data_IF_572864140627
#
_entry.id   IF_572864140627
#
_cell.length_a   1.000
_cell.length_b   1.000
_cell.length_c   1.000
_cell.angle_alpha   90.00
_cell.angle_beta   90.00
_cell.angle_gamma   90.00
#
_symmetry.space_group_name_H-M   'P 1'
#
loop_
_entity.id
_entity.type
_entity.pdbx_description
1 polymer ?
#
# COMPACT_ATOMS: atom_id res chain seq x y z
N UNK A 1 -63.98 63.44 -78.56
CA UNK A 1 -64.70 62.68 -76.95
C UNK A 1 -66.44 62.76 -78.01
N UNK A 2 -67.06 64.30 -78.60
CA UNK A 2 -67.90 64.41 -79.49
C UNK A 2 -68.62 63.48 -80.72
N UNK A 3 -67.86 63.46 -81.17
CA UNK A 3 -67.20 62.07 -82.45
C UNK A 3 -67.50 60.56 -81.99
N UNK A 4 -66.77 60.25 -80.66
CA UNK A 4 -66.91 59.04 -80.26
C UNK A 4 -68.37 58.39 -79.89
N UNK A 5 -68.75 59.84 -78.75
CA UNK A 5 -69.87 59.35 -78.82
C UNK A 5 -71.59 59.37 -79.66
N UNK A 6 -71.27 60.72 -80.96
CA UNK A 6 -72.03 60.51 -81.85
C UNK A 6 -72.31 58.99 -82.71
N UNK A 7 -70.83 58.38 -83.27
CA UNK A 7 -70.76 57.37 -83.48
C UNK A 7 -71.32 56.06 -83.09
N UNK A 8 -71.10 55.88 -81.07
CA UNK A 8 -71.53 55.24 -81.12
C UNK A 8 -73.73 55.31 -80.48
N UNK A 9 -73.69 56.75 -80.48
CA UNK A 9 -75.47 56.80 -80.59
C UNK A 9 -76.01 56.59 -81.77
N UNK A 10 -75.28 56.85 -83.02
CA UNK A 10 -76.10 56.27 -84.52
C UNK A 10 -76.17 54.41 -84.51
N UNK A 11 -75.12 54.40 -83.87
CA UNK A 11 -75.34 52.69 -84.08
C UNK A 11 -76.03 51.73 -82.97
N UNK A 12 -77.26 52.83 -82.95
CA UNK A 12 -78.64 52.26 -82.26
C UNK A 12 -78.66 51.36 -80.56
N UNK A 13 -76.98 51.40 -80.46
CA UNK A 13 -77.21 51.05 -78.50
C UNK A 13 -76.90 49.42 -78.71
N UNK A 14 -77.41 48.71 -80.04
CA UNK A 14 -77.65 47.11 -79.61
C UNK A 14 -76.27 46.16 -79.77
N UNK A 15 -75.02 47.15 -80.47
CA UNK A 15 -73.35 46.69 -80.49
C UNK A 15 -72.55 46.77 -79.26
N UNK A 16 -73.55 47.90 -78.24
CA UNK A 16 -72.81 48.02 -77.11
C UNK A 16 -72.99 46.95 -76.13
N UNK A 17 -74.08 46.71 -76.27
CA UNK A 17 -75.40 46.35 -75.11
C UNK A 17 -75.22 44.34 -75.78
N UNK A 18 -74.78 44.25 -76.82
CA UNK A 18 -74.15 42.65 -77.74
C UNK A 18 -73.01 42.36 -77.21
N UNK A 19 -71.81 43.74 -77.37
CA UNK A 19 -70.97 43.21 -77.12
C UNK A 19 -70.59 43.10 -75.43
N UNK A 20 -71.17 43.89 -74.63
CA UNK A 20 -71.32 43.99 -73.05
C UNK A 20 -71.51 42.35 -72.48
N UNK A 21 -73.04 42.12 -73.10
CA UNK A 21 -73.09 40.54 -73.18
C UNK A 21 -72.73 39.43 -73.37
N UNK A 22 -71.84 39.71 -74.56
CA UNK A 22 -70.62 39.07 -74.82
C UNK A 22 -69.27 39.03 -74.15
N UNK A 23 -68.95 39.95 -73.90
CA UNK A 23 -67.54 39.94 -72.72
C UNK A 23 -68.38 39.12 -71.28
N UNK A 24 -69.63 39.84 -71.08
CA UNK A 24 -69.87 38.90 -69.97
C UNK A 24 -69.83 37.15 -69.82
N UNK A 25 -70.48 37.12 -71.13
CA UNK A 25 -70.62 35.81 -71.39
C UNK A 25 -69.59 34.86 -71.33
N UNK A 26 -68.60 35.76 -71.98
CA UNK A 26 -66.91 35.27 -72.00
C UNK A 26 -65.97 34.97 -70.74
N UNK A 27 -66.39 35.56 -69.81
CA UNK A 27 -65.98 36.32 -68.57
C UNK A 27 -66.68 35.06 -67.79
N UNK A 28 -67.93 34.81 -67.57
CA UNK A 28 -68.74 33.54 -66.82
C UNK A 28 -67.97 32.59 -67.30
N UNK A 29 -67.69 32.15 -68.60
CA UNK A 29 -67.43 30.78 -69.40
C UNK A 29 -66.12 30.65 -68.63
N UNK A 30 -65.25 31.26 -68.35
CA UNK A 30 -63.40 31.16 -68.35
C UNK A 30 -63.54 31.33 -66.68
N UNK A 31 -64.83 31.87 -66.11
CA UNK A 31 -64.64 32.42 -64.55
C UNK A 31 -64.18 31.57 -63.83
N UNK A 32 -64.46 29.92 -63.82
CA UNK A 32 -63.77 28.84 -62.94
C UNK A 32 -62.40 28.46 -63.19
N UNK A 33 -62.21 28.44 -64.19
CA UNK A 33 -60.36 28.69 -64.63
C UNK A 33 -59.57 29.78 -64.35
N UNK A 34 -60.09 30.84 -64.90
CA UNK A 34 -59.42 32.05 -64.54
C UNK A 34 -59.16 31.88 -62.44
N UNK A 35 -60.06 31.86 -62.01
CA UNK A 35 -60.06 31.44 -60.35
C UNK A 35 -59.26 30.20 -59.82
N UNK A 36 -59.30 29.20 -60.86
CA UNK A 36 -58.67 27.90 -60.39
C UNK A 36 -57.13 28.34 -60.63
N UNK A 37 -56.74 29.28 -61.58
CA UNK A 37 -55.41 29.88 -62.12
C UNK A 37 -54.95 30.60 -60.96
N UNK A 38 -55.19 31.68 -60.45
CA UNK A 38 -55.32 32.68 -59.39
C UNK A 38 -55.14 31.72 -57.91
N UNK A 39 -56.50 30.46 -57.63
CA UNK A 39 -56.08 29.76 -56.49
C UNK A 39 -54.71 29.11 -56.88
N UNK A 40 -54.21 28.66 -57.57
CA UNK A 40 -52.91 28.13 -57.80
C UNK A 40 -51.58 28.73 -58.00
N UNK A 41 -51.71 30.04 -57.78
CA UNK A 41 -50.52 31.09 -57.90
C UNK A 41 -50.91 31.39 -56.33
N UNK A 42 -51.71 31.80 -56.01
CA UNK A 42 -51.81 31.97 -54.20
C UNK A 42 -51.38 31.27 -53.32
N UNK A 43 -51.83 29.87 -53.60
CA UNK A 43 -51.09 28.91 -53.18
C UNK A 43 -49.77 27.81 -52.92
N UNK A 44 -48.97 28.54 -54.16
CA UNK A 44 -47.95 28.53 -54.48
C UNK A 44 -47.19 29.80 -53.71
N UNK A 45 -47.54 30.43 -53.52
CA UNK A 45 -47.17 31.90 -53.07
C UNK A 45 -47.26 31.57 -51.44
N UNK A 46 -47.96 31.37 -51.39
CA UNK A 46 -48.34 31.20 -49.52
C UNK A 46 -47.77 30.15 -48.90
N UNK A 47 -47.38 28.98 -49.81
CA UNK A 47 -46.85 27.65 -49.69
C UNK A 47 -45.30 28.29 -49.92
N UNK A 48 -44.91 29.45 -50.40
CA UNK A 48 -43.20 29.70 -50.68
C UNK A 48 -43.24 30.91 -49.26
N UNK A 49 -43.69 31.49 -48.91
CA UNK A 49 -43.40 32.55 -47.74
C UNK A 49 -43.50 31.33 -46.64
N UNK A 50 -44.23 30.49 -46.60
CA UNK A 50 -44.30 29.47 -45.33
C UNK A 50 -42.82 28.75 -45.40
N UNK A 51 -42.32 28.54 -46.22
CA UNK A 51 -41.53 27.54 -46.38
C UNK A 51 -40.35 28.32 -45.78
N UNK A 52 -39.88 29.62 -46.82
CA UNK A 52 -39.28 30.71 -46.22
C UNK A 52 -38.92 30.82 -44.71
N UNK A 53 -40.01 30.95 -44.00
CA UNK A 53 -39.78 31.45 -42.92
C UNK A 53 -39.70 30.20 -42.05
N UNK A 54 -39.67 28.90 -42.11
CA UNK A 54 -39.18 27.90 -41.55
C UNK A 54 -38.14 27.51 -41.93
N UNK A 55 -37.13 28.36 -43.25
CA UNK A 55 -35.98 27.92 -43.35
C UNK A 55 -34.47 29.34 -42.78
N UNK A 56 -35.36 30.42 -42.46
CA UNK A 56 -35.16 31.35 -41.72
C UNK A 56 -35.15 31.06 -39.85
N UNK A 57 -36.14 30.53 -39.44
CA UNK A 57 -35.98 30.14 -38.19
C UNK A 57 -35.16 28.78 -38.07
N UNK A 58 -35.05 28.03 -38.81
CA UNK A 58 -33.88 26.77 -38.54
C UNK A 58 -32.64 27.22 -38.90
N UNK A 59 -32.63 28.14 -39.30
CA UNK A 59 -30.86 28.90 -39.51
C UNK A 59 -30.67 29.53 -38.57
N UNK A 60 -31.60 30.41 -38.04
CA UNK A 60 -31.23 30.89 -36.83
C UNK A 60 -30.93 29.89 -35.12
N UNK A 61 -31.67 29.12 -35.46
CA UNK A 61 -31.29 28.20 -34.56
C UNK A 61 -29.82 27.59 -34.50
N UNK A 62 -30.12 27.30 -35.81
CA UNK A 62 -28.56 26.34 -35.77
C UNK A 62 -27.40 26.94 -35.61
N UNK A 63 -27.56 28.53 -35.92
CA UNK A 63 -26.63 29.90 -35.22
C UNK A 63 -26.35 29.51 -33.80
N UNK A 64 -27.46 29.05 -32.88
CA UNK A 64 -27.38 29.10 -31.27
C UNK A 64 -27.55 28.37 -30.85
N UNK A 65 -27.41 26.76 -31.67
CA UNK A 65 -26.67 25.57 -31.52
C UNK A 65 -25.28 25.90 -31.45
N UNK A 66 -24.84 26.10 -32.85
CA UNK A 66 -23.25 26.36 -33.04
C UNK A 66 -22.83 27.02 -32.19
N UNK A 67 -23.05 27.91 -31.33
CA UNK A 67 -22.70 28.88 -30.61
C UNK A 67 -22.69 28.03 -29.20
N UNK A 68 -23.36 27.63 -29.16
CA UNK A 68 -23.66 26.99 -27.69
C UNK A 68 -22.48 25.39 -27.60
N UNK A 69 -22.83 25.03 -28.86
CA UNK A 69 -21.90 24.09 -28.60
C UNK A 69 -20.55 24.01 -28.38
N UNK A 70 -20.20 24.97 -29.34
CA UNK A 70 -18.71 25.68 -28.95
C UNK A 70 -18.17 26.37 -27.47
N UNK A 71 -19.43 26.74 -26.86
CA UNK A 71 -19.35 27.59 -25.70
C UNK A 71 -19.07 26.16 -24.59
N UNK A 72 -19.49 24.79 -25.03
CA UNK A 72 -19.83 23.82 -24.02
C UNK A 72 -18.27 23.13 -24.12
N UNK A 73 -17.95 23.39 -25.46
CA UNK A 73 -16.67 22.65 -25.74
C UNK A 73 -15.62 23.05 -24.89
N UNK A 74 -15.51 24.81 -25.48
CA UNK A 74 -14.54 25.55 -24.30
C UNK A 74 -14.27 25.08 -22.70
N UNK A 75 -15.66 25.04 -22.37
CA UNK A 75 -15.67 25.10 -21.10
C UNK A 75 -15.50 23.68 -20.60
N UNK A 76 -15.48 22.54 -21.15
CA UNK A 76 -14.96 21.15 -21.01
C UNK A 76 -13.20 21.09 -21.16
N UNK A 77 -13.06 21.72 -22.24
CA UNK A 77 -11.48 21.96 -22.68
C UNK A 77 -10.98 22.84 -21.30
N UNK A 78 -11.28 24.32 -21.20
CA UNK A 78 -10.95 24.55 -19.80
C UNK A 78 -10.29 23.59 -18.22
N UNK A 79 -11.79 22.91 -18.24
CA UNK A 79 -11.47 22.15 -17.05
C UNK A 79 -10.49 20.95 -17.12
N UNK A 80 -10.41 20.87 -18.55
CA UNK A 80 -9.29 19.60 -18.74
C UNK A 80 -7.92 20.14 -18.60
N UNK A 81 -7.51 21.39 -18.65
CA UNK A 81 -6.08 22.28 -18.82
C UNK A 81 -6.36 22.11 -17.35
N UNK A 82 -6.89 22.58 -16.43
CA UNK A 82 -7.08 22.40 -14.77
C UNK A 82 -6.31 21.53 -13.86
N UNK A 83 -7.47 20.55 -14.57
CA UNK A 83 -6.96 19.23 -14.11
C UNK A 83 -5.73 18.88 -14.02
N UNK A 84 -5.07 19.17 -15.33
CA UNK A 84 -4.13 18.03 -16.21
C UNK A 84 -2.90 18.89 -15.12
N UNK A 85 -2.84 20.48 -14.96
CA UNK A 85 -2.41 21.36 -14.43
C UNK A 85 -1.80 21.14 -12.86
N UNK A 86 -2.72 20.88 -12.22
CA UNK A 86 -2.63 20.35 -11.16
C UNK A 86 -2.41 19.04 -10.80
N UNK A 87 -2.52 18.10 -11.62
CA UNK A 87 -1.85 16.58 -11.61
C UNK A 87 0.16 17.34 -11.71
N UNK A 88 -0.23 17.80 -12.70
CA UNK A 88 1.24 18.08 -12.76
C UNK A 88 1.94 18.90 -12.13
N UNK A 89 1.55 19.67 -11.15
CA UNK A 89 2.02 20.07 -10.05
C UNK A 89 2.29 18.89 -8.49
N UNK A 90 0.93 18.88 -8.35
CA UNK A 90 1.03 17.42 -7.31
C UNK A 90 2.09 16.05 -7.36
N UNK A 91 2.57 15.41 -9.12
CA UNK A 91 3.56 14.73 -9.09
C UNK A 91 4.73 15.61 -9.10
N UNK A 92 4.61 16.96 -9.48
CA UNK A 92 6.39 17.35 -8.71
C UNK A 92 6.52 18.19 -7.52
N UNK A 93 5.41 17.94 -6.97
CA UNK A 93 5.82 18.01 -5.46
C UNK A 93 6.25 17.00 -4.53
N UNK A 94 5.14 15.94 -4.81
CA UNK A 94 5.80 14.66 -4.56
C UNK A 94 7.09 14.34 -4.94
N UNK A 95 7.42 14.22 -6.36
CA UNK A 95 8.87 14.01 -6.40
C UNK A 95 10.03 14.65 -5.77
N UNK A 96 9.56 16.04 -5.34
CA UNK A 96 10.42 16.54 -4.90
C UNK A 96 10.23 16.19 -3.07
N UNK A 97 9.68 15.10 -2.39
CA UNK A 97 9.39 15.18 -1.17
C UNK A 97 9.82 13.88 -1.14
N UNK A 98 9.39 12.96 -1.86
CA UNK A 98 10.44 11.56 -2.22
C UNK A 98 11.77 11.88 -1.88
N UNK A 99 12.37 13.09 -3.06
CA UNK A 99 13.49 13.24 -2.59
C UNK A 99 14.39 13.52 -1.20
N UNK A 100 13.71 14.54 -0.58
CA UNK A 100 14.00 15.20 1.07
C UNK A 100 13.82 13.82 2.05
N UNK A 101 12.62 13.10 1.66
CA UNK A 101 12.73 11.84 2.33
C UNK A 101 13.75 10.54 2.37
N UNK A 102 13.93 10.49 1.13
CA UNK A 102 14.92 9.34 0.98
C UNK A 102 16.59 10.10 1.20
N UNK A 103 16.64 11.40 1.04
CA UNK A 103 17.57 11.50 1.99
C UNK A 103 17.80 11.66 3.28
N UNK A 104 16.94 12.30 3.89
CA UNK A 104 16.87 12.32 5.18
C UNK A 104 16.84 10.75 5.83
N UNK A 105 16.24 9.85 5.13
CA UNK A 105 16.20 8.52 5.55
C UNK A 105 17.37 7.60 5.41
N UNK A 106 18.66 8.38 4.88
CA UNK A 106 20.21 7.61 4.86
C UNK A 106 20.62 8.83 5.59
N UNK A 107 20.31 9.81 5.85
CA UNK A 107 21.16 10.38 6.99
C UNK A 107 20.74 10.06 8.62
N UNK A 108 19.56 10.45 8.57
CA UNK A 108 19.22 9.13 9.67
C UNK A 108 19.59 7.92 9.92
N UNK A 109 19.96 6.74 9.18
CA UNK A 109 20.54 5.89 9.48
C UNK A 109 21.82 5.72 9.64
N UNK A 110 22.50 6.52 8.69
CA UNK A 110 24.38 6.68 9.44
C UNK A 110 24.33 7.69 10.47
N UNK A 111 23.58 8.24 10.84
CA UNK A 111 23.85 9.19 12.01
C UNK A 111 23.06 8.58 13.29
N UNK A 112 22.28 7.94 13.88
CA UNK A 112 21.60 7.37 14.88
C UNK A 112 21.61 5.61 14.51
N UNK A 113 21.51 5.28 14.03
CA UNK A 113 21.26 3.48 13.36
C UNK A 113 22.34 2.52 13.03
N UNK A 114 23.49 2.47 12.21
CA UNK A 114 24.47 1.71 11.16
C UNK A 114 25.66 2.78 11.13
N UNK A 115 26.81 2.40 11.72
CA UNK A 115 27.73 2.73 11.68
C UNK A 115 28.48 1.63 10.77
N UNK A 116 28.77 1.70 9.56
CA UNK A 116 29.48 1.07 9.15
C UNK A 116 30.95 0.78 9.42
N UNK A 117 31.77 1.40 10.17
CA UNK A 117 33.25 1.70 9.97
C UNK A 117 33.20 1.13 11.44
N UNK A 118 32.37 0.93 12.39
CA UNK A 118 32.60 0.34 13.60
C UNK A 118 32.01 -0.79 13.51
N UNK A 119 30.91 -1.43 12.36
CA UNK A 119 30.94 -2.83 12.58
C UNK A 119 31.82 -3.86 11.56
N UNK A 120 32.60 -2.88 10.28
CA UNK A 120 33.65 -3.95 9.91
C UNK A 120 34.43 -3.73 11.02
N UNK A 121 35.25 -3.64 11.77
CA UNK A 121 36.04 -3.77 13.05
C UNK A 121 35.12 -4.51 13.96
N UNK A 122 34.18 -4.72 14.26
CA UNK A 122 34.00 -5.54 15.25
C UNK A 122 33.84 -6.77 14.77
N UNK A 123 33.47 -6.80 13.34
CA UNK A 123 33.54 -8.54 12.63
C UNK A 123 34.89 -9.10 12.61
N UNK A 124 36.25 -7.68 12.09
CA UNK A 124 37.63 -8.28 11.94
C UNK A 124 38.14 -8.41 13.48
N UNK A 125 37.46 -7.98 14.66
CA UNK A 125 38.70 -8.17 15.98
C UNK A 125 37.33 -9.92 16.37
N UNK A 126 36.05 -9.92 15.73
CA UNK A 126 35.65 -10.91 16.10
C UNK A 126 36.45 -12.61 15.17
N UNK A 127 36.54 -12.25 13.84
CA UNK A 127 37.62 -12.93 13.23
C UNK A 127 38.69 -13.62 13.81
N UNK A 128 40.04 -12.40 14.38
CA UNK A 128 41.16 -12.78 15.03
C UNK A 128 40.49 -13.81 16.56
N UNK A 129 39.51 -13.17 16.57
CA UNK A 129 39.21 -14.39 18.55
C UNK A 129 38.41 -15.44 17.97
N UNK A 130 38.45 -15.79 16.37
CA UNK A 130 37.68 -16.93 16.38
C UNK A 130 38.78 -17.94 16.12
N UNK A 131 40.02 -17.69 15.22
CA UNK A 131 41.38 -18.06 14.94
C UNK A 131 42.25 -18.22 16.16
N UNK A 132 41.94 -17.89 17.35
CA UNK A 132 42.47 -18.16 18.65
C UNK A 132 41.86 -19.01 19.10
N UNK A 133 40.41 -19.14 19.02
CA UNK A 133 39.67 -20.46 19.99
C UNK A 133 39.67 -21.72 19.07
N UNK A 134 39.86 -21.50 17.69
CA UNK A 134 40.06 -23.07 16.77
C UNK A 134 41.63 -23.13 17.12
N UNK A 135 42.79 -22.52 17.44
CA UNK A 135 44.13 -22.40 17.46
C UNK A 135 44.21 -23.55 18.95
N UNK A 136 43.14 -22.67 19.98
CA UNK A 136 43.10 -23.14 21.49
C UNK A 136 42.60 -24.52 21.25
N UNK A 137 41.26 -24.96 20.30
CA UNK A 137 40.87 -26.02 20.31
C UNK A 137 41.61 -26.83 19.49
N UNK A 138 42.45 -26.34 18.74
CA UNK A 138 42.94 -27.53 17.97
C UNK A 138 44.41 -28.52 18.82
N UNK A 139 44.86 -27.17 19.83
CA UNK A 139 46.04 -27.73 20.73
C UNK A 139 45.54 -28.65 22.01
N UNK A 140 43.96 -28.01 22.19
CA UNK A 140 43.49 -28.85 23.44
C UNK A 140 43.19 -30.76 22.79
N UNK A 141 42.61 -30.73 21.35
CA UNK A 141 42.29 -31.93 21.14
C UNK A 141 43.85 -32.65 20.75
N UNK A 142 45.10 -32.12 20.54
CA UNK A 142 46.11 -32.95 20.33
C UNK A 142 46.68 -32.93 21.81
N UNK A 143 46.62 -31.95 22.78
CA UNK A 143 46.94 -32.75 24.27
C UNK A 143 45.78 -33.87 24.97
N UNK A 144 44.65 -34.04 24.18
CA UNK A 144 43.32 -35.09 24.75
C UNK A 144 44.04 -36.02 23.95
N UNK A 145 44.39 -36.13 22.99
CA UNK A 145 44.76 -37.32 21.78
C UNK A 145 45.95 -37.82 22.36
N UNK A 146 46.79 -37.10 23.13
CA UNK A 146 48.26 -37.53 23.30
C UNK A 146 47.95 -37.91 24.64
N UNK A 147 47.46 -37.23 25.57
CA UNK A 147 47.10 -37.92 27.11
C UNK A 147 45.92 -39.73 26.65
N UNK A 148 45.05 -39.74 26.13
CA UNK A 148 44.37 -40.99 25.66
C UNK A 148 45.33 -41.83 25.53
N UNK A 149 46.20 -41.94 24.32
CA UNK A 149 47.54 -42.48 23.84
C UNK A 149 48.29 -42.92 24.88
N UNK A 150 48.83 -41.67 25.50
CA UNK A 150 49.78 -42.31 26.36
C UNK A 150 49.34 -43.50 28.00
N UNK A 151 47.86 -43.10 28.20
CA UNK A 151 46.90 -43.28 29.26
C UNK A 151 46.45 -45.11 28.64
N UNK A 152 45.96 -45.02 27.10
CA UNK A 152 45.89 -46.69 26.56
C UNK A 152 47.28 -47.71 26.48
N UNK A 153 48.23 -47.00 26.55
CA UNK A 153 49.60 -47.70 26.06
C UNK A 153 50.36 -47.89 27.54
N UNK A 154 49.97 -46.95 28.68
CA UNK A 154 50.19 -47.55 29.90
C UNK A 154 49.21 -48.59 30.54
N UNK A 155 47.87 -48.65 30.18
CA UNK A 155 47.26 -49.77 30.68
C UNK A 155 47.74 -51.06 29.77
N UNK A 156 47.45 -51.09 28.69
CA UNK A 156 48.09 -52.22 27.77
C UNK A 156 49.79 -52.31 28.37
N UNK A 157 50.63 -51.43 28.85
CA UNK A 157 51.93 -52.10 29.33
C UNK A 157 51.71 -52.89 30.37
N UNK A 158 50.71 -52.40 31.36
CA UNK A 158 50.62 -52.71 32.45
C UNK A 158 49.74 -54.22 32.51
N UNK A 159 49.03 -54.37 31.33
CA UNK A 159 48.26 -55.27 31.08
C UNK A 159 49.40 -56.40 30.81
N UNK A 160 50.56 -55.98 29.40
CA UNK A 160 51.50 -57.15 29.14
C UNK A 160 52.26 -57.19 30.48
N UNK A 161 52.60 -56.92 31.02
CA UNK A 161 53.72 -57.28 32.46
C UNK A 161 52.98 -58.26 33.37
N UNK A 162 51.59 -57.96 33.62
CA UNK A 162 51.09 -58.87 34.20
C UNK A 162 50.99 -60.15 33.85
N UNK A 163 50.39 -60.49 32.52
CA UNK A 163 50.91 -61.54 31.44
C UNK A 163 51.80 -61.85 31.42
N UNK A 164 53.16 -60.90 31.45
CA UNK A 164 54.66 -61.32 31.27
C UNK A 164 54.96 -62.41 32.68
N UNK A 165 54.29 -62.17 33.79
CA UNK A 165 54.38 -62.61 34.99
C UNK A 165 53.79 -64.70 35.28
N UNK A 166 53.14 -64.22 34.59
CA UNK A 166 52.88 -65.53 34.82
C UNK A 166 52.91 -66.46 33.03
N UNK A 167 53.09 -65.74 31.65
CA UNK A 167 53.27 -66.37 30.87
C UNK A 167 54.58 -65.91 30.49
N UNK A 168 55.87 -66.23 31.17
CA UNK A 168 57.27 -65.67 31.37
C UNK A 168 58.23 -66.67 30.73
N UNK A 169 57.22 -68.35 29.99
CA UNK A 169 58.43 -69.13 29.08
C UNK A 169 57.69 -68.21 27.30
N UNK A 170 56.93 -67.37 27.48
CA UNK A 170 56.83 -66.68 26.03
C UNK A 170 57.75 -65.17 26.08
N UNK A 171 58.33 -65.10 26.90
CA UNK A 171 59.64 -63.90 27.08
C UNK A 171 60.84 -64.33 26.24
N UNK A 172 60.76 -63.52 25.03
CA UNK A 172 62.66 -63.92 25.04
C UNK A 172 64.08 -64.08 25.45
N UNK A 173 64.80 -64.93 25.31
CA UNK A 173 66.18 -64.43 26.16
C UNK A 173 67.23 -63.61 25.16
N UNK A 174 68.17 -63.39 25.73
CA UNK A 174 69.58 -62.70 24.83
C UNK A 174 69.56 -62.91 23.49
N UNK A 175 70.11 -64.03 23.38
CA UNK A 175 69.89 -64.39 22.12
C UNK A 175 68.59 -64.83 21.17
N UNK A 176 67.56 -65.01 21.74
CA UNK A 176 66.03 -65.19 21.10
C UNK A 176 64.67 -64.47 21.31
N UNK A 177 64.58 -63.58 20.35
CA UNK A 177 63.41 -62.54 20.78
C UNK A 177 61.92 -63.48 21.12
N UNK A 178 60.92 -63.24 21.69
CA UNK A 178 59.95 -63.71 22.50
C UNK A 178 58.67 -63.57 21.66
N UNK A 179 57.55 -64.26 21.75
CA UNK A 179 56.54 -63.68 20.97
C UNK A 179 55.97 -62.57 21.30
N UNK A 180 56.41 -61.65 22.62
CA UNK A 180 55.62 -60.45 23.10
C UNK A 180 56.76 -59.19 22.32
N UNK A 181 57.87 -59.25 21.61
CA UNK A 181 58.62 -58.67 21.29
C UNK A 181 58.30 -57.74 19.96
N UNK A 182 57.04 -58.51 19.28
CA UNK A 182 56.61 -58.05 18.17
C UNK A 182 56.01 -56.39 18.21
N UNK A 183 56.13 -55.77 16.90
CA UNK A 183 55.88 -54.73 17.06
C UNK A 183 54.24 -54.41 17.96
N UNK A 184 53.90 -53.36 18.45
CA UNK A 184 52.77 -52.76 18.66
C UNK A 184 51.39 -52.76 18.21
N UNK A 185 50.96 -53.35 17.80
CA UNK A 185 49.68 -53.30 17.02
C UNK A 185 49.02 -51.60 16.66
N UNK A 186 48.85 -51.24 15.91
CA UNK A 186 48.74 -49.75 15.47
C UNK A 186 47.23 -49.85 15.48
N UNK A 187 46.44 -49.90 16.28
CA UNK A 187 44.74 -50.07 16.52
C UNK A 187 44.43 -49.01 17.64
N UNK A 188 45.80 -48.53 17.98
CA UNK A 188 45.35 -47.21 18.83
C UNK A 188 44.90 -45.75 18.21
N UNK A 189 44.95 -45.94 16.86
CA UNK A 189 45.11 -44.58 16.54
C UNK A 189 43.76 -44.12 15.37
N UNK A 190 42.63 -45.11 15.13
CA UNK A 190 41.65 -44.79 14.80
C UNK A 190 40.22 -44.24 15.13
N UNK A 191 39.97 -43.05 15.08
CA UNK A 191 38.39 -42.70 16.01
C UNK A 191 37.05 -43.24 15.00
N UNK A 192 36.43 -43.34 16.19
CA UNK A 192 34.71 -44.05 15.72
C UNK A 192 33.66 -43.20 14.99
N UNK A 193 33.87 -42.15 14.96
CA UNK A 193 32.99 -40.87 14.64
C UNK A 193 31.92 -40.66 13.22
N UNK A 194 32.24 -41.44 12.45
CA UNK A 194 31.80 -41.46 10.89
C UNK A 194 30.90 -41.98 10.12
N UNK A 195 29.41 -42.66 10.96
CA UNK A 195 28.55 -43.11 9.95
C UNK A 195 27.35 -42.91 10.51
N UNK A 196 26.21 -41.65 10.07
CA UNK A 196 24.90 -41.62 10.03
C UNK A 196 24.61 -40.43 9.56
N UNK A 197 23.87 -40.60 8.27
CA UNK A 197 22.72 -39.32 7.59
C UNK A 197 22.63 -39.27 6.25
N UNK A 198 22.12 -39.76 5.92
CA UNK A 198 21.28 -39.57 4.34
C UNK A 198 20.62 -40.36 3.73
N UNK A 199 18.60 -40.52 4.22
CA UNK A 199 17.97 -40.44 2.91
C UNK A 199 16.30 -40.30 4.08
N UNK A 200 15.42 -39.71 2.88
CA UNK A 200 14.50 -39.55 2.73
C UNK A 200 13.69 -38.18 2.07
N UNK A 201 13.07 -38.39 1.25
CA UNK A 201 12.05 -37.83 0.07
C UNK A 201 10.87 -38.30 1.07
N UNK A 202 9.73 -37.41 0.56
CA UNK A 202 8.61 -37.92 0.47
C UNK A 202 7.55 -37.10 0.17
N UNK A 203 6.20 -36.93 -0.56
CA UNK A 203 5.70 -36.22 -1.01
C UNK A 203 4.23 -36.72 -0.60
N UNK A 204 3.62 -35.42 -0.20
CA UNK A 204 1.93 -35.87 0.05
C UNK A 204 1.18 -33.99 0.14
N UNK A 205 0.87 -33.82 -0.99
CA UNK A 205 -0.29 -32.62 -1.19
C UNK A 205 -1.37 -33.18 -2.14
N UNK A 206 -2.51 -33.23 -1.41
CA UNK A 206 -3.43 -33.72 -2.20
C UNK A 206 -4.98 -33.23 -1.27
N UNK A 207 -5.08 -31.45 -2.15
CA UNK A 207 -6.23 -30.85 -2.37
C UNK A 207 -7.28 -31.62 -1.46
N UNK A 208 -8.47 -30.82 -1.01
CA UNK A 208 -9.49 -30.63 -0.96
C UNK A 208 -10.38 -29.24 -1.65
N UNK A 209 -11.89 -29.63 -3.02
CA UNK A 209 -11.94 -28.46 -3.62
C UNK A 209 -13.15 -27.67 -2.76
N UNK A 210 -12.75 -26.33 -2.66
CA UNK A 210 -13.92 -25.49 -2.09
C UNK A 210 -14.79 -25.21 -3.43
N UNK A 211 -16.27 -25.68 -3.05
CA UNK A 211 -17.27 -25.05 -3.59
C UNK A 211 -17.45 -23.56 -4.07
N UNK A 212 -17.80 -23.08 -5.03
CA UNK A 212 -17.68 -21.54 -4.99
C UNK A 212 -19.26 -21.52 -4.72
N UNK A 213 -19.17 -20.25 -3.64
CA UNK A 213 -20.16 -19.68 -3.34
C UNK A 213 -19.88 -17.79 -4.28
N UNK A 214 -20.82 -17.99 -4.53
CA UNK A 214 -20.68 -16.38 -5.03
C UNK A 214 -19.74 -15.01 -4.13
N UNK A 215 -19.50 -14.13 -4.53
CA UNK A 215 -18.49 -13.05 -3.73
C UNK A 215 -19.73 -12.30 -3.14
N UNK A 216 -19.50 -12.92 -1.67
CA UNK A 216 -20.35 -12.00 -0.23
C UNK A 216 -20.05 -10.45 0.03
N UNK A 217 -19.48 -9.97 -1.25
CA UNK A 217 -19.31 -8.20 -1.38
C UNK A 217 -20.51 -7.59 -1.64
N UNK A 218 -21.31 -7.90 -1.18
CA UNK A 218 -22.86 -6.84 -1.35
C UNK A 218 -23.34 -6.67 0.22
N UNK A 219 -22.84 -7.41 1.28
CA UNK A 219 -23.40 -6.47 2.36
C UNK A 219 -21.85 -6.71 3.30
N UNK A 220 -22.28 -4.79 4.09
CA UNK A 220 -21.31 -4.85 4.81
C UNK A 220 -20.61 -5.36 5.71
N UNK A 221 -19.66 -5.39 6.54
CA UNK A 221 -18.85 -6.83 6.98
C UNK A 221 -19.41 -6.50 8.53
N UNK A 222 -19.13 -5.10 8.46
CA UNK A 222 -20.05 -4.84 10.06
C UNK A 222 -21.59 -4.77 10.64
N UNK A 223 -22.78 -5.02 9.66
CA UNK A 223 -23.86 -6.28 9.57
C UNK A 223 -23.38 -7.41 9.73
N UNK A 224 -22.62 -8.28 9.22
CA UNK A 224 -22.16 -9.44 9.61
C UNK A 224 -21.98 -10.05 10.88
N UNK A 225 -20.83 -8.96 11.53
CA UNK A 225 -20.27 -9.43 12.70
C UNK A 225 -21.25 -9.21 14.02
N UNK A 226 -22.04 -8.19 13.90
CA UNK A 226 -23.31 -7.83 14.53
C UNK A 226 -24.86 -8.79 13.94
N UNK A 227 -24.86 -10.01 13.53
CA UNK A 227 -25.67 -10.45 13.32
C UNK A 227 -26.22 -11.48 14.65
N UNK A 228 -27.37 -11.16 14.95
CA UNK A 228 -28.25 -12.00 16.42
C UNK A 228 -27.83 -12.95 16.28
N UNK A 229 -27.93 -13.71 14.80
CA UNK A 229 -28.00 -15.19 14.37
C UNK A 229 -25.71 -15.61 14.81
N UNK A 230 -25.06 -14.91 14.47
CA UNK A 230 -24.07 -14.72 15.14
C UNK A 230 -23.47 -15.03 16.02
N UNK A 231 -24.44 -14.29 17.17
CA UNK A 231 -24.38 -13.98 18.74
C UNK A 231 -24.95 -14.95 19.46
N UNK A 232 -25.43 -15.61 18.90
CA UNK A 232 -26.68 -17.03 19.44
C UNK A 232 -25.11 -18.01 18.76
N UNK A 233 -25.15 -18.12 18.23
CA UNK A 233 -23.89 -19.27 17.47
C UNK A 233 -22.80 -19.32 18.59
N UNK A 234 -22.53 -18.12 18.89
CA UNK A 234 -21.16 -17.72 19.49
C UNK A 234 -21.27 -18.23 20.93
N UNK A 235 -22.63 -17.34 21.98
CA UNK A 235 -22.85 -18.25 23.01
C UNK A 235 -22.82 -19.48 23.11
N UNK A 236 -23.58 -20.63 21.92
CA UNK A 236 -23.80 -21.63 22.15
C UNK A 236 -22.85 -22.54 22.22
N UNK A 237 -21.96 -22.12 21.31
CA UNK A 237 -20.56 -22.99 20.63
C UNK A 237 -19.57 -22.58 21.66
N UNK A 238 -18.83 -21.38 21.88
CA UNK A 238 -17.80 -21.01 21.94
C UNK A 238 -17.52 -21.30 23.67
N UNK A 239 -16.51 -22.17 24.19
CA UNK A 239 -16.64 -21.87 25.61
C UNK A 239 -17.30 -23.39 26.16
N UNK A 240 -18.00 -23.73 25.47
CA UNK A 240 -18.52 -25.42 25.94
C UNK A 240 -17.70 -26.49 25.60
N UNK A 241 -17.42 -27.52 26.38
CA UNK A 241 -16.91 -28.76 25.94
C UNK A 241 -17.53 -29.56 24.99
N UNK A 242 -17.11 -30.75 24.68
CA UNK A 242 -18.00 -31.79 24.26
C UNK A 242 -18.97 -32.39 24.90
N UNK A 243 -18.73 -31.94 25.85
CA UNK A 243 -20.65 -32.59 27.08
C UNK A 243 -21.24 -30.97 27.04
N UNK A 244 -20.97 -29.70 26.80
CA UNK A 244 -21.66 -28.90 27.03
C UNK A 244 -21.71 -28.28 28.49
N UNK A 245 -20.42 -28.00 28.99
CA UNK A 245 -20.61 -27.50 30.02
C UNK A 245 -19.56 -25.89 29.56
N UNK A 246 -19.78 -25.33 30.50
CA UNK A 246 -19.01 -24.34 30.60
C UNK A 246 -18.03 -23.91 30.83
N UNK A 247 -16.93 -23.79 30.55
CA UNK A 247 -15.48 -23.94 30.80
C UNK A 247 -14.91 -22.44 30.82
N UNK A 248 -15.04 -22.40 32.82
CA UNK A 248 -14.28 -20.60 33.29
C UNK A 248 -12.74 -20.45 33.31
N UNK A 249 -12.26 -20.01 32.38
CA UNK A 249 -10.66 -19.62 32.29
C UNK A 249 -10.13 -20.06 33.65
N UNK A 250 -9.47 -20.90 34.18
CA UNK A 250 -8.36 -21.12 35.21
C UNK A 250 -7.95 -19.47 36.15
N UNK A 251 -8.19 -19.27 37.55
CA UNK A 251 -7.41 -18.46 38.15
C UNK A 251 -5.99 -18.69 37.85
N UNK A 252 -5.09 -17.46 37.46
CA UNK A 252 -3.49 -17.21 38.23
C UNK A 252 -3.83 -16.98 39.59
N UNK A 253 -2.97 -17.90 39.95
CA UNK A 253 -2.86 -17.53 41.36
C UNK A 253 -1.38 -16.83 41.18
N UNK A 254 -1.53 -15.56 41.66
CA UNK A 254 0.09 -14.72 41.49
C UNK A 254 0.89 -15.26 43.08
N UNK A 255 1.48 -15.65 42.56
CA UNK A 255 2.75 -16.44 43.24
C UNK A 255 3.79 -15.78 43.30
N UNK A 256 4.45 -14.90 43.79
CA UNK A 256 5.97 -14.16 44.13
C UNK A 256 6.27 -15.26 43.75
N UNK A 257 7.32 -15.15 43.14
CA UNK A 257 8.54 -16.26 42.39
C UNK A 257 10.28 -15.22 42.83
N UNK A 258 10.99 -16.05 43.42
CA UNK A 258 12.29 -15.27 43.30
C UNK A 258 13.40 -14.83 42.15
N UNK A 259 14.01 -13.80 41.90
CA UNK A 259 14.41 -13.52 41.58
C UNK A 259 16.45 -13.82 40.76
N UNK A 260 16.20 -15.38 41.61
CA UNK A 260 17.60 -15.56 41.33
C UNK A 260 17.96 -16.64 40.42
N UNK A 261 17.38 -17.49 39.40
CA UNK A 261 17.76 -18.13 38.56
C UNK A 261 18.08 -17.55 36.79
N UNK A 262 19.13 -17.47 36.99
CA UNK A 262 19.98 -17.24 35.70
C UNK A 262 19.41 -18.41 34.45
N UNK A 263 18.79 -17.91 33.40
CA UNK A 263 17.95 -19.02 32.54
C UNK A 263 19.40 -19.39 31.43
N UNK A 264 20.14 -20.15 31.41
CA UNK A 264 21.04 -21.09 30.15
C UNK A 264 20.10 -20.79 28.62
N UNK A 265 21.19 -19.63 28.05
CA UNK A 265 20.22 -19.99 26.26
C UNK A 265 19.40 -18.17 26.29
N UNK A 266 18.58 -18.47 24.86
CA UNK A 266 18.42 -17.01 24.81
C UNK A 266 16.87 -16.66 25.24
N UNK A 267 16.55 -17.60 26.55
CA UNK A 267 15.16 -17.36 27.38
C UNK A 267 15.17 -16.46 28.62
N UNK A 268 13.93 -15.82 28.46
CA UNK A 268 14.13 -14.70 29.51
C UNK A 268 13.85 -15.10 30.99
N UNK A 269 14.37 -14.52 31.59
CA UNK A 269 14.26 -14.77 33.58
C UNK A 269 13.07 -15.32 34.27
N UNK A 270 12.55 -15.89 34.63
CA UNK A 270 11.07 -16.14 34.97
C UNK A 270 10.39 -14.89 35.48
N UNK A 271 10.93 -13.99 36.43
CA UNK A 271 10.77 -12.95 36.81
C UNK A 271 9.93 -11.96 35.96
N UNK A 272 10.77 -11.73 34.60
CA UNK A 272 10.81 -11.35 33.22
C UNK A 272 9.85 -11.62 32.37
N UNK A 273 9.85 -12.79 31.92
CA UNK A 273 8.57 -13.63 31.83
C UNK A 273 7.42 -13.71 31.94
N UNK A 274 7.48 -13.19 33.73
CA UNK A 274 6.34 -13.22 34.20
C UNK A 274 5.63 -11.56 33.62
N UNK A 275 6.57 -10.68 34.39
CA UNK A 275 6.14 -9.25 33.78
C UNK A 275 5.84 -9.10 32.52
N UNK A 276 6.50 -9.64 31.57
CA UNK A 276 5.85 -9.68 29.70
C UNK A 276 4.84 -10.52 29.74
N UNK A 277 4.09 -11.49 30.50
CA UNK A 277 2.86 -12.13 30.58
C UNK A 277 2.01 -11.55 30.95
N UNK A 278 2.07 -10.54 32.22
CA UNK A 278 1.49 -9.45 32.62
C UNK A 278 0.87 -8.63 31.67
N UNK A 279 1.91 -8.27 30.67
CA UNK A 279 0.85 -6.68 30.03
C UNK A 279 -0.27 -7.39 29.14
N UNK A 280 -0.86 -6.03 28.81
CA UNK A 280 -2.23 -6.07 28.38
C UNK A 280 -1.85 -6.32 26.80
N UNK A 281 -2.14 -7.19 25.92
CA UNK A 281 -2.11 -7.75 25.00
C UNK A 281 -2.41 -6.45 23.97
N UNK A 282 -1.33 -6.06 23.33
CA UNK A 282 -1.54 -4.79 22.43
C UNK A 282 -0.90 -5.38 21.09
N UNK A 283 -1.70 -5.31 20.43
CA UNK A 283 -1.18 -6.54 18.64
C UNK A 283 -1.42 -4.86 17.69
N UNK A 284 -0.18 -5.05 17.28
CA UNK A 284 0.24 -4.42 16.85
C UNK A 284 -0.58 -3.48 15.62
N UNK A 285 -0.56 -2.45 14.65
CA UNK A 285 -1.67 -1.72 14.05
C UNK A 285 -2.11 -2.65 13.19
N UNK A 286 -1.22 -3.65 12.23
CA UNK A 286 -1.28 -4.46 11.64
C UNK A 286 -2.58 -5.98 11.52
N UNK A 287 -2.11 -6.23 13.60
CA UNK A 287 -2.87 -6.92 13.66
C UNK A 287 -4.21 -6.76 14.35
N UNK A 288 -4.30 -5.12 14.74
CA UNK A 288 -5.75 -5.09 15.17
C UNK A 288 -6.84 -4.33 14.11
N UNK A 289 -5.88 -3.87 13.30
CA UNK A 289 -6.83 -3.85 12.21
C UNK A 289 -7.16 -5.06 11.03
N UNK A 290 -8.12 -5.28 10.63
CA UNK A 290 -7.92 -6.15 9.44
C UNK A 290 -7.30 -6.09 8.29
N UNK A 291 -6.80 -6.80 7.31
CA UNK A 291 -5.68 -6.75 5.84
C UNK A 291 -6.41 -5.27 4.98
N UNK A 292 -7.62 -5.59 5.56
CA UNK A 292 -8.75 -4.30 4.04
C UNK A 292 -9.10 -3.54 5.06
N UNK A 293 -8.87 -2.93 6.13
CA UNK A 293 -9.80 -2.08 7.05
C UNK A 293 -9.68 -0.62 6.37
N UNK A 294 -8.14 -0.62 6.04
CA UNK A 294 -8.01 0.96 5.57
C UNK A 294 -9.09 1.15 4.09
N UNK A 295 -9.00 0.03 3.36
CA UNK A 295 -9.97 0.14 2.17
C UNK A 295 -11.02 0.10 2.54
N UNK A 296 -11.52 -0.47 3.96
CA UNK A 296 -12.71 -0.77 4.13
C UNK A 296 -13.51 0.50 4.58
N UNK A 297 -12.80 0.88 5.30
CA UNK A 297 -12.86 2.48 6.13
C UNK A 297 -12.53 3.89 5.15
N UNK A 298 -12.09 3.66 3.94
CA UNK A 298 -12.53 4.38 3.11
C UNK A 298 -13.66 4.28 1.99
N UNK A 299 -13.97 3.44 2.03
CA UNK A 299 -15.55 2.83 1.73
C UNK A 299 -16.67 3.52 2.45
N UNK A 300 -16.40 3.07 3.48
CA UNK A 300 -17.48 3.64 4.25
C UNK A 300 -17.50 4.59 4.67
N UNK A 301 -16.23 5.73 5.09
CA UNK A 301 -16.50 7.21 4.88
C UNK A 301 -16.83 7.72 3.60
N UNK A 302 -16.41 7.42 2.51
CA UNK A 302 -17.44 7.90 0.88
C UNK A 302 -19.18 7.53 1.18
N UNK A 303 -19.64 6.36 1.69
CA UNK A 303 -20.87 6.28 2.00
C UNK A 303 -21.50 7.04 3.22
N UNK A 304 -20.77 7.52 3.88
CA UNK A 304 -21.11 8.54 5.33
C UNK A 304 -21.40 9.90 4.46
N UNK A 305 -20.12 10.39 4.23
CA UNK A 305 -20.10 11.17 3.34
C UNK A 305 -20.95 11.71 2.20
N UNK A 306 -21.56 10.97 1.45
CA UNK A 306 -22.43 10.58 0.59
C UNK A 306 -23.93 10.83 1.09
N UNK A 307 -24.33 10.21 2.23
CA UNK A 307 -25.28 10.51 3.52
C UNK A 307 -25.69 11.74 4.17
N UNK A 308 -24.16 12.17 4.14
CA UNK A 308 -24.47 13.69 4.99
C UNK A 308 -24.04 15.30 3.69
N UNK A 309 -24.00 14.68 2.91
CA UNK A 309 -23.94 15.86 1.48
C UNK A 309 -25.29 16.66 1.54
N UNK A 310 -25.09 17.58 1.60
CA UNK A 310 -26.29 18.67 1.73
C UNK A 310 -26.49 19.26 -0.29
N UNK A 311 -25.63 19.24 -0.34
CA UNK A 311 -24.93 19.28 -1.78
C UNK A 311 -24.01 18.51 -2.36
N UNK A 312 -24.57 18.31 -3.98
CA UNK A 312 -23.26 17.65 -4.87
C UNK A 312 -22.37 18.36 -5.92
N UNK A 313 -22.92 19.70 -4.96
CA UNK A 313 -22.18 20.60 -6.37
C UNK A 313 -20.69 21.19 -5.48
N UNK A 314 -19.78 21.22 -6.33
CA UNK A 314 -18.35 21.86 -5.32
C UNK A 314 -18.37 22.55 -4.49
N UNK A 315 -17.82 23.36 -3.77
CA UNK A 315 -17.64 24.44 -2.91
C UNK A 315 -16.89 25.46 -3.62
N UNK A 316 -17.16 26.44 -4.07
CA UNK A 316 -16.55 27.52 -4.36
C UNK A 316 -16.41 28.70 -3.78
N UNK A 317 -14.64 28.57 -3.43
CA UNK A 317 -14.69 29.86 -2.02
C UNK A 317 -14.47 31.07 -3.52
N UNK A 318 -15.80 31.96 -3.12
CA UNK A 318 -15.93 33.16 -4.50
C UNK A 318 -14.29 34.35 -4.93
N UNK A 319 -13.70 34.46 -3.71
CA UNK A 319 -12.20 35.58 -3.69
C UNK A 319 -11.02 35.05 -3.26
N UNK A 320 -10.20 35.16 -4.54
CA UNK A 320 -8.94 35.24 -3.60
C UNK A 320 -8.05 35.80 -3.19
N UNK A 321 -7.76 35.75 -1.67
CA UNK A 321 -7.40 36.71 -0.83
C UNK A 321 -5.96 37.24 -1.14
N UNK A 322 -5.37 38.26 -2.03
CA UNK A 322 -4.27 38.63 -2.29
C UNK A 322 -3.17 38.67 -0.54
N UNK A 323 -2.42 38.24 -0.87
CA UNK A 323 -1.28 38.28 0.41
C UNK A 323 -0.51 39.43 0.41
N UNK A 324 0.01 40.46 1.26
CA UNK A 324 0.60 41.80 0.60
C UNK A 324 2.12 41.37 0.89
N UNK A 325 2.36 40.29 1.00
CA UNK A 325 3.99 40.33 1.13
C UNK A 325 4.58 38.59 0.62
N UNK A 326 5.02 39.30 -0.81
CA UNK A 326 5.88 38.15 -1.24
C UNK A 326 7.32 37.54 -1.27
N UNK A 327 7.61 38.07 -0.04
CA UNK A 327 9.24 38.29 -0.42
C UNK A 327 9.73 37.52 1.17
N UNK A 328 8.78 36.53 1.48
CA UNK A 328 9.28 35.42 2.34
C UNK A 328 10.65 34.71 2.13
N UNK A 329 10.79 34.69 0.96
CA UNK A 329 11.55 34.27 0.32
C UNK A 329 13.08 34.68 0.17
N UNK A 330 13.27 35.96 0.06
CA UNK A 330 14.29 36.87 0.00
C UNK A 330 14.84 37.79 1.18
N UNK A 331 14.38 37.48 2.62
CA UNK A 331 15.36 38.07 3.31
C UNK A 331 16.14 37.30 3.94
N UNK A 332 17.44 37.30 3.82
CA UNK A 332 18.27 36.35 4.14
C UNK A 332 18.15 35.50 5.62
N UNK A 333 17.59 34.22 4.99
CA UNK A 333 17.50 32.89 6.44
C UNK A 333 18.58 33.65 7.12
N UNK A 334 17.34 33.16 8.37
CA UNK A 334 18.18 33.19 9.96
C UNK A 334 19.63 32.42 10.06
N UNK A 335 19.60 31.76 9.10
CA UNK A 335 20.75 30.75 9.41
C UNK A 335 21.80 30.60 8.42
N UNK A 336 22.83 31.03 9.20
CA UNK A 336 24.33 30.41 8.87
C UNK A 336 24.60 29.23 8.25
N UNK A 337 24.75 29.24 7.14
CA UNK A 337 25.22 27.83 6.50
C UNK A 337 26.20 27.63 7.44
N UNK A 338 26.03 26.07 7.94
CA UNK A 338 27.38 25.55 9.15
C UNK A 338 28.23 25.13 7.72
N UNK A 339 29.45 25.45 8.54
CA UNK A 339 31.20 24.72 7.25
C UNK A 339 30.92 23.62 7.94
N UNK A 340 30.60 22.38 6.74
CA UNK A 340 30.46 20.75 6.73
C UNK A 340 31.49 20.58 6.98
N UNK A 341 32.19 19.68 8.04
CA UNK A 341 33.52 18.63 7.70
C UNK A 341 34.47 19.23 8.80
N UNK A 342 33.80 19.87 9.51
CA UNK A 342 35.01 19.57 11.34
C UNK A 342 35.05 18.79 12.51
N UNK A 343 33.47 18.19 12.82
CA UNK A 343 33.02 17.60 13.29
C UNK A 343 32.57 16.14 13.26
N UNK A 344 33.00 14.69 13.95
CA UNK A 344 32.42 14.03 13.16
C UNK A 344 31.10 13.46 13.13
N UNK A 345 30.88 13.03 11.82
CA UNK A 345 29.28 12.98 11.44
C UNK A 345 27.99 12.71 12.09
N UNK A 346 28.31 11.96 13.75
CA UNK A 346 27.78 11.54 14.68
C UNK A 346 27.98 12.39 15.80
N UNK A 347 28.40 13.12 16.06
CA UNK A 347 28.44 14.23 17.09
C UNK A 347 27.53 14.84 17.39
N UNK A 348 26.76 15.05 18.23
CA UNK A 348 25.95 16.21 18.40
C UNK A 348 26.48 17.69 19.53
N UNK A 349 26.17 18.56 18.70
CA UNK A 349 26.23 19.32 19.78
C UNK A 349 25.26 20.13 20.32
N UNK A 350 24.95 19.69 21.72
CA UNK A 350 23.78 20.07 22.90
C UNK A 350 23.87 21.49 22.33
N UNK A 351 24.56 22.69 22.45
CA UNK A 351 24.25 23.83 22.60
C UNK A 351 23.85 24.51 21.02
N UNK A 352 23.72 23.89 19.91
CA UNK A 352 23.12 24.41 18.82
C UNK A 352 21.85 24.28 18.81
N UNK A 353 20.91 24.24 19.75
CA UNK A 353 19.01 24.61 20.42
C UNK A 353 19.04 25.99 19.52
N UNK A 354 18.76 25.99 18.28
CA UNK A 354 17.69 27.41 17.74
C UNK A 354 16.48 27.77 18.71
N UNK A 355 16.23 27.11 19.22
CA UNK A 355 14.76 27.57 20.26
C UNK A 355 14.73 26.89 21.50
N UNK A 356 14.83 27.52 22.83
CA UNK A 356 14.71 27.44 23.95
C UNK A 356 13.33 26.36 24.28
N UNK A 357 12.22 26.55 23.28
CA UNK A 357 10.98 25.49 23.56
C UNK A 357 11.21 24.36 22.28
N UNK A 358 10.35 23.28 22.89
CA UNK A 358 10.49 22.05 22.25
C UNK A 358 9.32 22.28 21.00
N UNK A 359 9.77 21.53 19.91
CA UNK A 359 8.64 21.53 18.97
C UNK A 359 7.21 21.39 19.50
N UNK A 360 6.41 21.90 19.09
CA UNK A 360 4.64 21.99 19.52
C UNK A 360 4.50 20.78 18.47
N UNK A 361 3.74 19.87 18.76
CA UNK A 361 3.08 18.93 17.79
C UNK A 361 1.79 19.53 17.20
N UNK A 362 2.01 20.24 16.42
CA UNK A 362 0.47 20.60 15.83
C UNK A 362 -0.43 19.59 15.73
N UNK A 363 -0.20 17.50 15.66
CA UNK A 363 -0.94 16.70 15.80
C UNK A 363 -0.87 15.87 17.05
N UNK A 364 -1.83 15.63 17.25
CA UNK A 364 -1.78 14.50 18.35
C UNK A 364 -0.90 13.55 18.49
N UNK A 365 -0.62 13.37 19.63
CA UNK A 365 0.71 12.39 20.08
C UNK A 365 0.30 11.33 19.74
N UNK A 366 0.97 9.77 18.67
CA UNK A 366 0.77 8.60 18.60
C UNK A 366 1.34 7.85 19.90
N UNK A 367 0.39 7.45 20.45
CA UNK A 367 1.06 6.85 21.86
C UNK A 367 2.41 6.02 21.59
N UNK A 368 2.10 5.04 20.60
CA UNK A 368 3.49 3.99 19.99
C UNK A 368 4.91 4.58 19.91
N UNK A 369 4.76 5.84 19.28
CA UNK A 369 6.12 6.54 19.17
C UNK A 369 6.64 7.21 20.73
N UNK A 370 5.85 7.51 21.18
CA UNK A 370 5.96 8.07 22.46
C UNK A 370 7.00 6.56 23.28
N UNK A 371 6.37 5.67 23.49
CA UNK A 371 6.95 4.83 23.99
C UNK A 371 8.00 3.84 23.69
N UNK A 372 8.28 4.03 22.30
CA UNK A 372 9.52 3.35 21.88
C UNK A 372 10.27 4.85 22.55
N UNK A 373 9.99 5.88 22.28
CA UNK A 373 11.02 6.81 22.62
C UNK A 373 11.57 6.52 23.93
N UNK A 374 10.89 6.36 24.43
CA UNK A 374 11.04 6.23 25.85
C UNK A 374 11.70 5.09 26.60
N UNK A 375 11.54 3.80 26.02
CA UNK A 375 12.40 2.68 26.31
C UNK A 375 13.90 2.78 25.25
N UNK A 376 14.06 3.68 24.73
CA UNK A 376 15.42 3.99 23.78
C UNK A 376 16.40 5.06 24.89
N UNK A 377 15.26 5.94 25.71
CA UNK A 377 15.62 7.03 26.50
C UNK A 377 16.44 6.33 27.71
N UNK A 378 15.94 5.14 28.14
CA UNK A 378 15.87 4.95 29.74
C UNK A 378 17.41 4.20 29.61
N UNK A 379 17.89 4.20 28.64
CA UNK A 379 19.24 3.05 28.55
C UNK A 379 20.69 3.94 28.31
#
# INVERSE_FOLDING_TARGET
MALSYAKLYLQKGTGIIDDFFRLSSDAELHRQEEHDAACKIQKAWRGYVARDWILLIHKEAVRIQRAFRGHMGRKMYEREVVERDRARRMNYYNAMAVRIQKTWRGYRNRKYVFDFRARQHYIEQLKEKLEQTRADLSTYAETQRTQLQTHNLQQYISHLEKLAGTRHHLLGTKAIPGVFSGRVPDVLSTPPDLATSAESSDPHNRLHPSRNLGPLTKVPESKLRDNAALREWVRNTVGKNAKGIVVKPPRRDEGVVEDGKIVQGPFLPKGDLNKKKGRPFRPTLRVQTDYLSVINAWREERLQEAGMRITTEAFQIPHHVPHDHPTYFQRGDPYKLIAYGRKTFREEDPDMRISRYDFKNIVPPIQIFDDVAAEYMNV
#
